data_IF_052867873859
#
_entry.id   IF_052867873859
#
_cell.length_a   1.000
_cell.length_b   1.000
_cell.length_c   1.000
_cell.angle_alpha   90.00
_cell.angle_beta   90.00
_cell.angle_gamma   90.00
#
_symmetry.space_group_name_H-M   'P 1'
#
loop_
_entity.id
_entity.type
_entity.pdbx_description
1 polymer ?
#
# COMPACT_ATOMS: atom_id res chain seq x y z
N UNK A 1 -22.94 -1.87 -3.76
CA UNK A 1 -21.21 -1.67 -4.11
C UNK A 1 -21.62 -3.61 -4.67
N UNK A 2 -21.49 -3.45 -6.07
CA UNK A 2 -21.05 -5.41 -6.43
C UNK A 2 -19.31 -5.67 -6.91
N UNK A 3 -18.56 -5.64 -5.87
CA UNK A 3 -17.67 -5.38 -6.31
C UNK A 3 -17.07 -6.76 -7.07
N UNK A 4 -16.65 -6.72 -8.23
CA UNK A 4 -16.07 -7.49 -9.52
C UNK A 4 -15.04 -8.41 -8.30
N UNK A 5 -15.46 -9.89 -8.37
CA UNK A 5 -14.35 -11.16 -7.76
C UNK A 5 -12.59 -10.73 -8.28
N UNK A 6 -12.99 -10.22 -9.80
CA UNK A 6 -11.48 -9.57 -10.28
C UNK A 6 -10.89 -8.53 -9.95
N UNK A 7 -11.85 -7.85 -9.52
CA UNK A 7 -11.05 -6.38 -8.85
C UNK A 7 -10.14 -6.69 -7.47
N UNK A 8 -11.18 -7.51 -6.43
CA UNK A 8 -10.79 -7.94 -5.34
C UNK A 8 -9.40 -8.65 -5.52
N UNK A 9 -9.29 -9.55 -6.24
CA UNK A 9 -8.02 -10.42 -6.78
C UNK A 9 -6.95 -9.38 -6.92
N UNK A 10 -6.81 -8.50 -7.98
CA UNK A 10 -6.26 -7.40 -8.94
C UNK A 10 -5.32 -6.85 -7.00
N UNK A 11 -6.74 -6.12 -6.32
CA UNK A 11 -6.05 -5.40 -5.18
C UNK A 11 -5.34 -6.11 -4.54
N UNK A 12 -6.02 -7.56 -3.77
CA UNK A 12 -5.34 -8.56 -3.05
C UNK A 12 -3.24 -9.17 -4.14
N UNK A 13 -3.39 -8.82 -5.02
CA UNK A 13 -1.74 -8.97 -5.96
C UNK A 13 -1.01 -7.93 -5.36
N UNK A 14 -1.85 -6.60 -5.99
CA UNK A 14 -1.37 -5.45 -6.13
C UNK A 14 -0.63 -4.73 -4.41
N UNK A 15 -1.65 -4.83 -3.58
CA UNK A 15 -1.41 -4.72 -1.77
C UNK A 15 -0.39 -5.75 -1.56
N UNK A 16 -0.03 -6.86 -1.52
CA UNK A 16 0.89 -7.77 -1.24
C UNK A 16 1.91 -7.71 -2.11
N UNK A 17 2.39 -7.13 -3.20
CA UNK A 17 3.84 -6.71 -3.99
C UNK A 17 4.06 -5.83 -3.65
N UNK A 18 3.08 -4.73 -3.04
CA UNK A 18 3.47 -3.45 -2.49
C UNK A 18 3.86 -3.28 -1.28
N UNK A 19 3.32 -4.23 -0.47
CA UNK A 19 3.68 -4.57 0.79
C UNK A 19 4.86 -5.16 0.88
N UNK A 20 5.38 -6.58 0.48
CA UNK A 20 6.93 -6.99 0.07
C UNK A 20 8.05 -6.11 -0.25
N UNK A 21 7.27 -5.13 -1.19
CA UNK A 21 8.34 -3.79 -1.84
C UNK A 21 8.99 -2.56 -0.83
N UNK A 22 7.39 -2.26 0.07
CA UNK A 22 7.46 -1.21 0.94
C UNK A 22 8.29 -1.62 2.32
N UNK A 23 7.68 -2.78 2.70
CA UNK A 23 8.58 -3.68 4.18
C UNK A 23 9.40 -4.06 3.78
N UNK A 24 9.89 -4.53 3.20
CA UNK A 24 11.81 -4.87 2.20
C UNK A 24 12.87 -3.85 2.92
N UNK A 25 12.55 -3.04 1.55
CA UNK A 25 13.09 -2.01 1.50
C UNK A 25 12.98 -0.86 2.42
N UNK A 26 11.70 -0.24 2.57
CA UNK A 26 11.87 0.74 3.71
C UNK A 26 11.93 0.60 5.04
N UNK A 27 11.62 -0.88 5.36
CA UNK A 27 12.25 -1.28 6.84
C UNK A 27 13.60 -1.61 7.00
N UNK A 28 14.20 -1.60 5.94
CA UNK A 28 15.31 -1.93 5.86
C UNK A 28 16.09 -0.96 6.03
N UNK A 29 15.87 0.40 5.75
CA UNK A 29 16.36 1.31 5.70
C UNK A 29 15.96 2.30 6.96
N UNK A 30 14.53 2.30 7.21
CA UNK A 30 14.70 3.01 8.79
C UNK A 30 15.46 2.48 10.12
N UNK A 31 16.18 0.98 9.71
CA UNK A 31 16.34 0.27 10.54
C UNK A 31 18.03 0.65 10.35
N UNK A 32 18.38 0.72 9.08
CA UNK A 32 20.06 1.26 8.93
C UNK A 32 20.21 2.95 8.93
N UNK A 33 19.16 4.08 9.48
CA UNK A 33 19.39 5.09 9.54
C UNK A 33 18.67 5.87 11.16
N UNK A 34 17.87 5.03 11.55
CA UNK A 34 17.37 5.57 12.56
C UNK A 34 17.35 4.58 14.01
N UNK A 35 17.57 5.17 14.99
CA UNK A 35 17.49 4.10 16.23
C UNK A 35 16.59 4.90 17.13
N UNK A 36 16.01 3.76 18.19
CA UNK A 36 15.03 4.31 19.14
C UNK A 36 13.46 5.20 18.65
N UNK A 37 13.09 6.29 19.04
CA UNK A 37 11.87 6.74 19.03
C UNK A 37 11.69 7.50 17.48
N UNK A 38 12.61 7.38 16.89
CA UNK A 38 12.20 8.07 15.53
C UNK A 38 12.43 7.36 14.60
N UNK A 39 12.72 5.75 14.84
CA UNK A 39 12.61 4.90 13.94
C UNK A 39 11.24 4.42 14.09
N UNK A 40 10.58 4.58 15.12
CA UNK A 40 9.45 4.13 15.61
C UNK A 40 8.13 5.22 14.70
N UNK A 41 8.60 6.21 14.75
CA UNK A 41 7.98 7.57 13.92
C UNK A 41 8.18 7.23 12.16
N UNK A 42 9.01 6.69 11.68
CA UNK A 42 9.99 6.51 10.21
C UNK A 42 8.72 5.69 10.03
N UNK A 43 8.65 4.51 10.64
CA UNK A 43 7.89 3.20 10.68
C UNK A 43 6.47 3.21 10.47
N UNK A 44 5.96 4.51 11.67
CA UNK A 44 4.54 4.61 11.86
C UNK A 44 3.87 5.47 10.35
N UNK A 45 4.73 6.44 9.76
CA UNK A 45 5.07 7.37 8.76
C UNK A 45 4.99 6.55 7.76
N UNK A 46 5.61 5.31 7.41
CA UNK A 46 5.90 4.70 5.98
C UNK A 46 4.09 3.84 6.00
N UNK A 47 4.07 3.15 7.12
CA UNK A 47 2.81 2.70 6.96
C UNK A 47 1.43 3.45 6.96
N UNK A 48 1.26 4.63 6.81
CA UNK A 48 0.57 5.93 6.52
C UNK A 48 0.56 6.13 5.08
N UNK A 49 1.32 6.55 4.63
CA UNK A 49 1.73 6.27 3.50
C UNK A 49 1.47 5.58 2.49
N UNK A 50 1.47 3.91 3.23
CA UNK A 50 1.36 2.80 2.56
C UNK A 50 -0.22 2.58 2.52
N UNK A 51 -1.15 2.56 3.52
CA UNK A 51 -1.98 2.39 3.12
C UNK A 51 -2.74 3.84 2.42
N UNK A 52 -1.85 5.52 2.02
CA UNK A 52 -2.81 6.07 1.40
C UNK A 52 -2.68 5.92 -0.11
N UNK A 53 -1.30 5.04 -0.47
CA UNK A 53 -1.09 4.65 -1.77
C UNK A 53 -1.92 3.32 -2.05
N UNK A 54 -2.60 2.21 -1.40
CA UNK A 54 -3.63 1.48 -1.22
C UNK A 54 -5.16 2.22 -1.82
N UNK A 55 -5.22 3.27 -0.94
CA UNK A 55 -6.43 3.60 -1.14
C UNK A 55 -6.72 4.81 -1.94
N UNK A 56 -5.48 4.94 -2.87
CA UNK A 56 -5.30 5.69 -4.02
C UNK A 56 -5.09 4.26 -5.43
N UNK A 57 -4.41 3.82 -5.12
CA UNK A 57 -4.85 2.13 -6.18
C UNK A 57 -6.24 2.11 -6.38
N UNK A 58 -6.83 1.87 -5.10
CA UNK A 58 -8.51 1.36 -4.82
C UNK A 58 -8.85 2.36 -5.58
N UNK A 59 -8.90 3.84 -5.37
CA UNK A 59 -9.74 5.21 -6.55
C UNK A 59 -9.97 4.73 -7.64
N UNK A 60 -8.77 4.65 -8.44
CA UNK A 60 -8.35 4.63 -9.66
C UNK A 60 -8.72 3.27 -10.22
N UNK A 61 -8.20 2.08 -9.43
CA UNK A 61 -9.44 0.92 -10.06
C UNK A 61 -11.42 1.50 -9.96
N UNK A 62 -11.22 1.45 -9.30
CA UNK A 62 -12.90 1.78 -9.23
C UNK A 62 -13.52 2.66 -10.24
N UNK A 63 -12.63 3.98 -10.78
CA UNK A 63 -13.15 4.67 -11.68
C UNK A 63 -12.62 4.16 -13.53
N UNK A 64 -12.13 3.42 -12.95
CA UNK A 64 -11.79 2.57 -14.35
C UNK A 64 -12.96 1.40 -14.53
N UNK A 65 -13.41 0.54 -13.41
CA UNK A 65 -14.01 0.05 -13.61
C UNK A 65 -15.47 0.73 -13.92
N UNK A 66 -15.78 1.69 -13.68
CA UNK A 66 -17.44 2.52 -13.45
C UNK A 66 -17.23 3.11 -14.96
N UNK A 67 -16.19 3.33 -15.89
CA UNK A 67 -15.53 3.60 -17.19
C UNK A 67 -16.26 2.57 -18.08
N UNK A 68 -15.68 1.85 -18.50
CA UNK A 68 -15.64 0.48 -18.51
C UNK A 68 -17.52 -0.19 -18.70
N UNK A 69 -18.49 0.11 -17.96
CA UNK A 69 -20.13 -0.48 -18.00
C UNK A 69 -20.68 0.42 -18.43
#
# INVERSE_FOLDING_TARGET
MNVSTDQLLIMVVAATGLAVVVGGWAGGLVHAEATGLEELALRGGIGVVFVAALLGLWHVFSELDEESG
#
